data_IF_042711549304
#
_entry.id   IF_042711549304
#
_cell.length_a   1.000
_cell.length_b   1.000
_cell.length_c   1.000
_cell.angle_alpha   90.00
_cell.angle_beta   90.00
_cell.angle_gamma   90.00
#
_symmetry.space_group_name_H-M   'P 1'
#
loop_
_entity.id
_entity.type
_entity.pdbx_description
1 polymer ?
#
# COMPACT_ATOMS: atom_id res chain seq x y z
N UNK A 1 -25.69 46.19 19.78
CA UNK A 1 -25.15 44.83 20.37
C UNK A 1 -24.79 44.35 19.45
N UNK A 2 -23.48 43.96 18.75
CA UNK A 2 -23.17 43.20 17.66
C UNK A 2 -23.34 41.09 17.67
N UNK A 3 -24.29 40.43 16.69
CA UNK A 3 -24.45 39.22 16.84
C UNK A 3 -22.88 39.03 15.72
N UNK A 4 -22.09 37.94 16.50
CA UNK A 4 -21.11 37.41 16.22
C UNK A 4 -21.17 36.01 15.39
N UNK A 5 -21.40 36.61 14.21
CA UNK A 5 -21.33 35.23 13.01
C UNK A 5 -20.04 34.32 13.72
N UNK A 6 -20.11 33.19 13.91
CA UNK A 6 -18.98 32.46 14.37
C UNK A 6 -19.34 31.65 13.08
N UNK A 7 -18.20 31.87 11.88
CA UNK A 7 -18.21 30.94 11.01
C UNK A 7 -17.28 29.61 11.04
N UNK A 8 -18.02 28.71 10.89
CA UNK A 8 -18.06 27.16 11.18
C UNK A 8 -16.62 27.21 9.93
N UNK A 9 -15.46 26.94 10.65
CA UNK A 9 -14.73 26.32 9.70
C UNK A 9 -14.45 24.73 9.64
N UNK A 10 -14.91 24.46 8.24
CA UNK A 10 -15.23 22.82 8.12
C UNK A 10 -13.89 22.65 7.60
N UNK A 11 -13.13 21.51 7.86
CA UNK A 11 -12.42 20.35 7.84
C UNK A 11 -12.52 19.90 6.68
N UNK A 12 -11.74 19.65 5.29
CA UNK A 12 -12.27 18.52 4.25
C UNK A 12 -12.30 16.88 4.93
N UNK A 13 -13.09 16.29 4.33
CA UNK A 13 -13.23 14.76 5.00
C UNK A 13 -12.08 13.82 4.68
N UNK A 14 -11.35 13.72 5.98
CA UNK A 14 -9.94 12.86 5.57
C UNK A 14 -10.41 11.55 4.34
N UNK A 15 -9.48 11.70 3.51
CA UNK A 15 -9.55 10.05 2.32
C UNK A 15 -8.63 9.13 3.43
N UNK A 16 -9.14 7.90 3.15
CA UNK A 16 -8.65 6.56 4.03
C UNK A 16 -8.48 6.14 2.57
N UNK A 17 -7.25 5.52 2.87
CA UNK A 17 -6.73 4.63 1.80
C UNK A 17 -6.41 3.01 2.27
N UNK A 18 -6.36 2.00 1.17
CA UNK A 18 -6.15 0.78 1.30
C UNK A 18 -4.76 1.01 1.48
N UNK A 19 -3.78 -0.60 2.35
CA UNK A 19 -2.97 -0.38 2.34
C UNK A 19 -2.10 -2.15 2.50
N UNK A 20 -1.28 -2.09 1.69
CA UNK A 20 -0.23 -3.52 1.86
C UNK A 20 1.29 -3.45 2.25
N UNK A 21 1.71 -3.55 3.44
CA UNK A 21 2.33 -3.81 3.89
C UNK A 21 3.75 -4.98 3.07
N UNK A 22 4.88 -4.57 2.75
CA UNK A 22 5.76 -5.17 1.89
C UNK A 22 7.27 -5.11 2.68
N UNK A 23 8.09 -6.11 2.82
CA UNK A 23 9.38 -6.27 3.64
C UNK A 23 10.64 -5.10 2.50
N UNK A 24 10.89 -5.17 3.25
CA UNK A 24 12.15 -4.28 2.54
C UNK A 24 12.89 -5.23 1.62
N UNK A 25 13.98 -5.09 0.09
CA UNK A 25 13.80 -3.47 -0.41
C UNK A 25 12.43 -3.84 -1.38
N UNK A 26 11.61 -4.63 -1.37
CA UNK A 26 10.44 -5.04 -1.99
C UNK A 26 9.78 -3.54 -2.41
N UNK A 27 9.42 -2.54 -1.74
CA UNK A 27 8.25 -1.22 -1.66
C UNK A 27 9.39 -0.51 -2.57
N UNK A 28 10.60 -0.19 -2.49
CA UNK A 28 11.92 0.64 -2.99
C UNK A 28 12.07 0.51 -3.91
N UNK A 29 11.83 -1.12 -4.43
CA UNK A 29 11.70 -1.86 -6.07
C UNK A 29 10.54 -1.69 -6.46
N UNK A 30 9.20 -1.61 -5.79
CA UNK A 30 7.97 -0.86 -6.71
C UNK A 30 8.45 0.52 -6.66
N UNK A 31 8.89 1.16 -6.27
CA UNK A 31 9.07 2.66 -6.30
C UNK A 31 9.95 3.56 -7.40
N UNK A 32 10.87 2.43 -7.91
CA UNK A 32 11.53 2.39 -8.50
C UNK A 32 11.33 2.19 -9.91
N UNK A 33 10.00 1.07 -9.80
CA UNK A 33 9.42 0.24 -11.23
C UNK A 33 10.36 -0.37 -11.95
N UNK A 34 11.09 -1.20 -10.97
CA UNK A 34 11.78 -2.19 -11.14
C UNK A 34 10.65 -3.29 -10.88
N UNK A 35 9.95 -3.68 -9.88
CA UNK A 35 9.33 -4.45 -9.25
C UNK A 35 7.36 -4.30 -10.09
N UNK A 36 7.47 -4.77 -10.60
CA UNK A 36 6.02 -4.29 -10.91
C UNK A 36 4.53 -5.24 -10.89
N UNK A 37 5.27 -6.68 -10.18
CA UNK A 37 4.12 -7.59 -9.79
C UNK A 37 4.50 -7.99 -8.67
N UNK A 38 3.39 -8.37 -8.20
CA UNK A 38 3.37 -8.63 -6.43
C UNK A 38 2.32 -10.17 -6.70
N UNK A 39 3.33 -10.60 -5.65
CA UNK A 39 2.81 -11.90 -4.74
C UNK A 39 2.61 -12.55 -4.03
N UNK A 40 1.27 -12.95 -3.92
CA UNK A 40 0.51 -13.56 -2.48
C UNK A 40 -0.38 -14.16 -2.27
N UNK A 41 -0.79 -14.96 -1.43
CA UNK A 41 -1.28 -16.22 -1.17
C UNK A 41 -3.05 -15.88 -1.18
N UNK A 42 -3.32 -14.83 -1.52
CA UNK A 42 -4.59 -14.01 -1.45
C UNK A 42 -4.80 -13.36 -2.72
N UNK A 43 -6.03 -12.89 -3.02
CA UNK A 43 -6.67 -12.12 -4.09
C UNK A 43 -7.36 -10.79 -3.39
N UNK A 44 -7.41 -9.42 -3.61
CA UNK A 44 -7.95 -8.50 -3.75
C UNK A 44 -9.42 -8.69 -3.96
N UNK A 45 -10.63 -7.78 -2.70
CA UNK A 45 -11.75 -8.64 -2.98
C UNK A 45 -12.39 -8.25 -4.60
N UNK A 46 -11.71 -7.10 -4.93
CA UNK A 46 -12.32 -6.14 -6.03
C UNK A 46 -10.95 -5.88 -6.95
N UNK A 47 -11.23 -5.57 -8.00
CA UNK A 47 -10.32 -4.77 -9.40
C UNK A 47 -11.26 -4.00 -10.27
N UNK A 48 -10.56 -2.88 -10.41
CA UNK A 48 -9.35 -2.76 -10.21
C UNK A 48 -8.90 -2.47 -8.77
N UNK A 49 -8.00 -2.54 -7.90
CA UNK A 49 -7.71 -1.96 -6.79
C UNK A 49 -7.17 -0.59 -7.04
N UNK A 50 -7.91 0.49 -6.62
CA UNK A 50 -7.00 2.07 -6.97
C UNK A 50 -6.39 2.54 -5.47
N UNK A 51 -5.76 3.27 -6.10
CA UNK A 51 -5.04 3.85 -4.61
C UNK A 51 -4.34 3.53 -3.49
N UNK A 52 -4.06 2.23 -3.92
CA UNK A 52 -3.35 1.44 -3.03
C UNK A 52 -2.03 1.53 -2.84
N UNK A 53 -1.61 2.07 -0.75
CA UNK A 53 -0.78 2.40 -0.50
C UNK A 53 -0.10 1.40 -0.20
N UNK A 54 1.32 1.67 -0.62
CA UNK A 54 2.58 0.57 -0.16
C UNK A 54 3.39 0.92 0.68
N UNK A 55 3.19 -0.06 2.27
CA UNK A 55 3.84 0.67 3.52
C UNK A 55 5.29 -0.49 3.33
N UNK A 56 6.39 0.02 3.06
CA UNK A 56 7.36 -0.85 3.48
C UNK A 56 8.21 -0.98 4.65
N UNK A 57 8.07 -2.16 5.36
CA UNK A 57 8.70 -2.84 6.43
C UNK A 57 9.92 -2.96 6.79
N UNK A 58 10.86 -3.22 7.49
CA UNK A 58 12.68 -3.51 7.86
C UNK A 58 11.95 -4.84 8.14
N UNK A 59 11.11 -5.74 8.48
CA UNK A 59 10.81 -6.99 8.96
C UNK A 59 9.55 -7.70 8.60
N UNK A 60 9.34 -8.99 8.96
CA UNK A 60 8.58 -9.76 8.02
C UNK A 60 7.03 -9.64 9.58
N UNK A 61 6.36 -9.18 8.67
CA UNK A 61 5.05 -9.43 9.87
C UNK A 61 3.94 -10.35 9.51
N UNK A 62 3.60 -10.95 11.21
CA UNK A 62 2.97 -12.19 11.01
C UNK A 62 1.74 -12.02 12.25
N UNK A 63 0.72 -12.46 12.23
CA UNK A 63 -0.01 -12.68 13.15
C UNK A 63 0.64 -13.71 14.71
N UNK A 64 1.32 -14.33 14.38
CA UNK A 64 2.07 -15.42 15.75
C UNK A 64 3.14 -14.99 16.16
N UNK A 65 3.94 -13.46 15.54
CA UNK A 65 5.10 -13.20 15.69
C UNK A 65 4.82 -11.28 15.52
N UNK A 66 6.31 -11.33 15.33
CA UNK A 66 5.70 -9.37 15.27
C UNK A 66 4.26 -8.68 14.20
N UNK A 67 4.19 -7.73 14.71
CA UNK A 67 2.67 -7.52 13.85
C UNK A 67 3.05 -6.05 13.86
N UNK A 68 3.96 -5.69 13.73
CA UNK A 68 3.95 -4.02 13.60
C UNK A 68 5.39 -3.61 13.45
N UNK A 69 5.81 -2.86 12.48
CA UNK A 69 7.28 -2.11 12.48
C UNK A 69 7.23 -0.37 12.60
N UNK A 70 8.16 -0.65 14.03
CA UNK A 70 7.80 1.27 14.19
C UNK A 70 8.72 2.11 12.91
N UNK A 71 9.35 1.64 12.01
CA UNK A 71 10.04 1.88 10.92
C UNK A 71 9.03 2.00 9.63
N UNK A 72 8.43 1.30 9.92
CA UNK A 72 7.16 1.25 8.64
C UNK A 72 6.98 2.34 8.05
N UNK A 73 7.36 2.71 6.29
CA UNK A 73 7.12 4.15 5.86
C UNK A 73 6.28 3.69 4.29
N UNK A 74 4.98 5.10 4.10
CA UNK A 74 4.62 4.92 3.20
C UNK A 74 5.98 4.89 1.83
N UNK A 75 6.02 4.20 1.31
CA UNK A 75 6.98 4.66 -0.35
C UNK A 75 6.56 4.71 -1.88
N UNK A 76 5.13 4.08 -1.24
CA UNK A 76 4.68 4.22 -2.91
C UNK A 76 2.83 4.40 -3.21
N UNK A 77 2.55 4.53 -3.88
CA UNK A 77 1.02 5.03 -4.02
C UNK A 77 0.11 4.15 -5.71
N UNK A 78 -0.12 2.81 -5.05
CA UNK A 78 -0.31 1.98 -6.63
C UNK A 78 -1.22 2.01 -6.80
N UNK A 79 -2.09 1.21 -8.46
CA UNK A 79 -3.51 0.76 -8.84
C UNK A 79 -2.75 -0.55 -8.97
N UNK A 80 -3.43 -1.87 -8.49
CA UNK A 80 -3.77 -3.21 -9.15
C UNK A 80 -4.84 -3.69 -10.15
N UNK A 81 -4.45 -3.66 -11.36
CA UNK A 81 -5.51 -3.72 -11.98
C UNK A 81 -5.63 -4.95 -12.39
N UNK A 82 -4.74 -6.01 -12.44
CA UNK A 82 -5.19 -7.44 -12.79
C UNK A 82 -4.29 -8.35 -11.43
N UNK A 83 -5.26 -9.60 -11.56
CA UNK A 83 -4.47 -10.79 -11.02
C UNK A 83 -4.74 -12.20 -11.78
N UNK A 84 -3.02 -12.42 -11.86
CA UNK A 84 -3.03 -13.87 -12.14
C UNK A 84 -2.11 -15.59 -11.41
N UNK A 85 -2.59 -16.13 -12.08
CA UNK A 85 -1.46 -16.84 -11.56
C UNK A 85 0.19 -17.10 -11.68
N UNK A 86 0.85 -17.11 -10.27
CA UNK A 86 2.04 -17.79 -10.78
C UNK A 86 2.49 -18.38 -11.45
N UNK A 87 3.40 -18.23 -12.39
CA UNK A 87 4.51 -18.67 -13.37
C UNK A 87 5.70 -18.02 -13.18
N UNK A 88 6.93 -19.14 -13.22
CA UNK A 88 7.83 -19.31 -13.70
C UNK A 88 8.53 -17.62 -14.37
N UNK A 89 7.74 -17.55 -15.53
CA UNK A 89 7.76 -16.21 -16.31
C UNK A 89 7.59 -14.91 -15.76
N UNK A 90 7.21 -14.46 -14.74
CA UNK A 90 6.41 -13.68 -13.84
C UNK A 90 8.04 -13.43 -12.64
N UNK A 91 9.17 -13.98 -12.67
CA UNK A 91 10.14 -14.28 -11.77
C UNK A 91 10.97 -12.57 -12.00
N UNK A 92 11.41 -12.17 -12.95
CA UNK A 92 11.34 -10.85 -13.64
C UNK A 92 10.99 -9.37 -12.80
N UNK A 93 9.29 -9.61 -13.22
CA UNK A 93 8.43 -8.52 -12.61
C UNK A 93 8.32 -8.77 -11.22
N UNK A 94 8.60 -9.84 -10.79
CA UNK A 94 8.04 -9.68 -9.24
C UNK A 94 9.51 -9.76 -8.55
N UNK A 95 10.51 -9.76 -8.54
CA UNK A 95 11.75 -9.57 -7.98
C UNK A 95 12.66 -7.95 -8.15
N UNK A 96 12.69 -7.54 -9.68
CA UNK A 96 13.36 -6.74 -10.60
C UNK A 96 14.71 -6.65 -10.39
#
# INVERSE_FOLDING_TARGET
MTSESRSTVRFPKMRRYSALSIVAPGGDLIRAGNKTLEVRRWTPPALPLKDLLIVQNSNVLSRSGQTEDQDGKVVALVDVDEVTEWREKHLEAACG
#
